data_IF_915457174154
#
_entry.id   IF_915457174154
#
_cell.length_a   1.000
_cell.length_b   1.000
_cell.length_c   1.000
_cell.angle_alpha   90.00
_cell.angle_beta   90.00
_cell.angle_gamma   90.00
#
_symmetry.space_group_name_H-M   'P 1'
#
loop_
_entity.id
_entity.type
_entity.pdbx_description
1 polymer ?
#
# COMPACT_ATOMS: atom_id res chain seq x y z
N UNK A 1 7.04 2.41 10.67
CA UNK A 1 7.34 4.32 10.16
C UNK A 1 5.83 4.14 9.52
N UNK A 2 5.04 4.67 10.15
CA UNK A 2 3.47 5.05 9.43
C UNK A 2 3.29 5.24 8.44
N UNK A 3 3.91 5.91 7.30
CA UNK A 3 4.13 6.34 6.07
C UNK A 3 5.05 5.60 5.10
N UNK A 4 5.37 3.79 5.24
CA UNK A 4 5.61 3.08 4.14
C UNK A 4 4.72 2.65 3.40
N UNK A 5 4.06 3.57 2.71
CA UNK A 5 3.44 3.11 1.33
C UNK A 5 4.03 2.17 0.71
N UNK A 6 5.01 1.95 0.39
CA UNK A 6 5.68 1.18 -0.89
C UNK A 6 5.26 -0.25 -0.56
N UNK A 7 5.18 -0.78 -1.50
CA UNK A 7 5.56 -2.33 -1.53
C UNK A 7 6.48 -2.93 -1.89
N UNK A 8 7.51 -3.10 -0.88
CA UNK A 8 8.73 -3.68 -0.70
C UNK A 8 9.25 -4.76 -1.83
N UNK A 9 7.92 -5.80 -2.24
CA UNK A 9 8.45 -6.67 -3.09
C UNK A 9 8.75 -6.35 -4.71
N UNK A 10 8.59 -4.57 -4.68
CA UNK A 10 8.79 -4.35 -5.47
C UNK A 10 10.45 -4.17 -6.08
N UNK A 11 11.33 -4.40 -4.69
CA UNK A 11 12.50 -4.10 -4.98
C UNK A 11 12.92 -5.60 -4.97
N UNK A 12 12.43 -6.55 -4.90
CA UNK A 12 13.35 -8.08 -4.84
C UNK A 12 13.80 -8.21 -6.67
N UNK A 13 15.28 -8.70 -6.57
CA UNK A 13 15.37 -8.85 -7.92
C UNK A 13 15.49 -10.23 -8.02
N UNK A 14 14.86 -10.83 -9.39
CA UNK A 14 15.49 -12.47 -9.65
C UNK A 14 16.55 -13.04 -9.93
N UNK A 15 16.99 -14.18 -8.99
CA UNK A 15 18.10 -14.65 -8.67
C UNK A 15 19.06 -14.02 -7.85
N UNK A 16 18.62 -13.12 -6.75
CA UNK A 16 19.59 -12.60 -5.74
C UNK A 16 18.82 -13.24 -4.34
N UNK A 17 19.50 -13.75 -3.75
CA UNK A 17 19.05 -13.74 -2.36
C UNK A 17 18.95 -12.72 -1.39
N UNK A 18 17.65 -12.39 -0.81
CA UNK A 18 17.29 -11.19 -0.37
C UNK A 18 16.55 -11.86 1.09
N UNK A 19 16.41 -10.75 1.69
CA UNK A 19 15.98 -10.49 2.93
C UNK A 19 14.72 -9.67 3.00
N UNK A 20 13.62 -9.06 3.24
CA UNK A 20 12.63 -8.83 2.93
C UNK A 20 11.68 -8.40 4.47
N UNK A 21 11.34 -7.05 4.87
CA UNK A 21 10.81 -6.92 5.75
C UNK A 21 9.20 -6.90 5.53
N UNK A 22 8.17 -7.45 5.37
CA UNK A 22 7.03 -7.76 4.50
C UNK A 22 5.65 -7.50 5.51
N UNK A 23 4.92 -6.99 5.25
CA UNK A 23 3.72 -6.14 5.40
C UNK A 23 2.78 -7.43 4.88
N UNK A 24 1.59 -7.57 4.89
CA UNK A 24 0.48 -8.54 4.53
C UNK A 24 0.22 -7.98 2.49
N UNK A 25 0.24 -6.44 2.31
CA UNK A 25 0.36 -6.57 0.93
C UNK A 25 1.65 -7.15 0.32
N UNK A 26 2.86 -6.84 1.15
CA UNK A 26 4.23 -7.41 0.20
C UNK A 26 4.44 -9.03 0.67
N UNK A 27 3.77 -9.82 1.15
CA UNK A 27 3.85 -10.67 1.78
C UNK A 27 2.61 -11.38 0.19
N UNK A 28 1.92 -10.74 -0.34
CA UNK A 28 1.03 -11.73 -1.11
C UNK A 28 1.55 -11.27 -2.30
N UNK A 29 2.32 -9.87 -2.78
CA UNK A 29 3.08 -9.87 -3.95
C UNK A 29 3.88 -10.85 -3.94
N UNK A 30 5.16 -11.15 -3.01
CA UNK A 30 5.75 -12.11 -2.90
C UNK A 30 5.08 -13.54 -3.47
N UNK A 31 3.92 -14.06 -2.45
CA UNK A 31 3.12 -15.13 -3.25
C UNK A 31 3.22 -15.22 -5.00
N UNK A 32 2.68 -13.83 -5.67
CA UNK A 32 2.39 -13.90 -7.13
C UNK A 32 3.55 -13.68 -7.58
N UNK A 33 4.57 -12.88 -7.36
CA UNK A 33 5.94 -13.04 -7.89
C UNK A 33 6.52 -14.59 -7.92
N UNK A 34 6.38 -15.47 -7.14
CA UNK A 34 6.61 -16.86 -7.06
C UNK A 34 5.75 -17.77 -8.07
N UNK A 35 4.55 -17.35 -8.12
CA UNK A 35 3.58 -18.00 -9.11
C UNK A 35 4.11 -17.73 -10.54
N UNK A 36 4.05 -16.57 -10.56
CA UNK A 36 4.67 -16.24 -12.07
C UNK A 36 6.02 -16.57 -12.81
N UNK A 37 6.91 -17.30 -11.56
CA UNK A 37 8.01 -18.02 -11.84
C UNK A 37 9.08 -16.75 -12.07
N UNK A 38 8.99 -15.40 -10.98
CA UNK A 38 9.29 -14.40 -11.17
C UNK A 38 10.49 -14.40 -9.97
N UNK A 39 10.30 -14.89 -8.76
CA UNK A 39 11.07 -15.30 -7.79
C UNK A 39 11.30 -16.71 -7.42
N UNK A 40 12.29 -16.86 -7.21
CA UNK A 40 12.00 -18.32 -6.39
C UNK A 40 11.85 -18.63 -4.87
N UNK A 41 11.39 -19.03 -4.46
CA UNK A 41 10.96 -18.66 -2.81
C UNK A 41 11.98 -18.65 -1.97
N UNK A 42 12.79 -19.68 -2.18
CA UNK A 42 14.03 -20.02 -1.61
C UNK A 42 15.50 -19.02 -1.28
N UNK A 43 15.01 -18.15 -2.68
CA UNK A 43 15.84 -17.06 -2.59
C UNK A 43 15.43 -15.97 -1.95
N UNK A 44 14.27 -15.61 -1.17
CA UNK A 44 13.41 -14.78 -0.30
C UNK A 44 13.37 -15.41 0.83
N UNK A 45 14.17 -14.53 1.95
CA UNK A 45 13.46 -14.44 3.34
C UNK A 45 12.39 -13.39 3.76
N UNK A 46 11.57 -13.84 4.55
CA UNK A 46 10.43 -12.62 4.73
C UNK A 46 10.07 -12.74 6.17
N UNK A 47 10.57 -11.84 6.13
CA UNK A 47 10.39 -11.34 7.96
C UNK A 47 8.66 -9.89 8.24
N UNK A 48 7.97 -11.12 8.43
CA UNK A 48 6.62 -10.48 8.43
C UNK A 48 6.18 -9.57 9.37
N UNK A 49 5.41 -8.48 9.47
CA UNK A 49 5.45 -7.53 10.16
C UNK A 49 3.65 -7.42 10.12
N UNK A 50 2.93 -7.38 10.93
CA UNK A 50 1.52 -6.79 11.37
C UNK A 50 1.58 -5.55 10.84
N UNK A 51 0.22 -5.40 9.59
CA UNK A 51 0.02 -3.70 9.46
C UNK A 51 -1.39 -3.67 9.69
N UNK A 52 -1.22 -1.91 10.23
CA UNK A 52 -2.53 -1.57 10.94
C UNK A 52 -3.11 -0.46 9.86
N UNK A 53 -2.57 -0.39 8.60
CA UNK A 53 -2.57 0.55 7.51
C UNK A 53 -0.96 1.61 7.22
N UNK A 54 -1.41 2.32 6.19
CA UNK A 54 -0.10 3.75 6.72
C UNK A 54 -0.90 4.91 6.29
N UNK A 55 -0.41 6.05 6.95
CA UNK A 55 -1.07 6.99 6.82
C UNK A 55 -1.02 7.94 5.35
N UNK A 56 -1.92 8.28 5.18
CA UNK A 56 -1.39 9.72 3.49
C UNK A 56 -0.91 10.59 4.26
N UNK A 57 0.12 11.30 3.51
CA UNK A 57 0.57 12.54 3.94
C UNK A 57 -0.39 13.62 3.19
N UNK A 58 -0.86 13.14 2.37
CA UNK A 58 -1.53 14.03 1.57
C UNK A 58 -3.15 14.36 2.12
N UNK A 59 -3.59 13.21 2.91
CA UNK A 59 -4.58 12.91 3.79
C UNK A 59 -4.94 14.31 5.15
N UNK A 60 -3.03 13.96 5.51
CA UNK A 60 -2.39 15.00 6.84
C UNK A 60 -2.62 15.93 6.61
N UNK A 61 -1.85 16.51 5.06
CA UNK A 61 -1.86 18.05 4.44
C UNK A 61 -3.05 18.76 4.61
N UNK A 62 -4.20 18.09 3.87
CA UNK A 62 -5.18 18.87 3.73
C UNK A 62 -6.10 19.20 4.88
N UNK A 63 -5.81 18.13 6.15
CA UNK A 63 -6.42 18.44 7.32
C UNK A 63 -6.06 19.19 8.43
N UNK A 64 -4.39 19.44 7.65
CA UNK A 64 -3.97 20.11 8.95
C UNK A 64 -3.21 21.28 7.83
N UNK A 65 -3.42 21.99 7.40
CA UNK A 65 -2.85 23.26 6.17
C UNK A 65 -1.76 23.92 7.00
N UNK A 66 -0.77 24.05 6.80
CA UNK A 66 -0.12 24.61 7.02
C UNK A 66 1.54 24.20 8.33
N UNK A 67 0.93 23.00 8.48
CA UNK A 67 2.14 21.87 9.40
C UNK A 67 2.80 21.33 8.35
N UNK A 68 4.26 21.86 8.72
CA UNK A 68 5.52 20.83 8.26
C UNK A 68 5.74 20.08 8.71
N UNK A 69 5.38 18.99 8.94
CA UNK A 69 5.71 17.55 9.74
C UNK A 69 7.01 16.95 9.53
N UNK A 70 7.46 17.21 10.72
CA UNK A 70 9.42 17.01 10.78
C UNK A 70 9.57 15.18 11.53
N UNK A 71 8.71 15.01 11.86
CA UNK A 71 8.54 14.07 13.05
C UNK A 71 7.17 13.47 13.41
N UNK A 72 6.55 12.19 13.96
CA UNK A 72 5.84 11.20 14.29
C UNK A 72 5.80 10.53 14.84
N UNK A 73 5.08 10.44 16.05
CA UNK A 73 4.59 9.57 16.87
C UNK A 73 3.73 8.48 16.92
N UNK A 74 3.92 7.34 16.68
CA UNK A 74 2.52 6.25 16.58
C UNK A 74 2.32 5.86 18.42
N UNK A 75 1.68 5.57 18.56
CA UNK A 75 0.75 5.48 20.25
C UNK A 75 -0.62 4.70 20.09
N UNK A 76 -0.99 3.67 20.49
CA UNK A 76 -2.38 2.90 20.69
C UNK A 76 -3.27 3.65 19.52
N UNK A 77 -2.79 3.68 18.35
CA UNK A 77 -3.53 4.23 17.26
C UNK A 77 -3.76 5.57 16.95
N UNK A 78 -3.03 6.53 18.14
CA UNK A 78 -3.07 7.79 17.74
C UNK A 78 -1.50 8.00 16.72
N UNK A 79 -1.66 8.98 15.76
CA UNK A 79 -0.45 9.44 15.26
C UNK A 79 -0.56 10.99 15.75
N UNK A 80 0.93 11.21 16.62
CA UNK A 80 0.60 12.52 16.96
C UNK A 80 2.06 13.16 16.02
N UNK A 81 1.72 14.37 15.18
CA UNK A 81 2.50 15.01 14.37
C UNK A 81 3.31 16.33 14.57
N UNK A 82 4.57 16.26 14.69
CA UNK A 82 5.46 17.41 15.12
C UNK A 82 5.72 18.29 14.09
N UNK A 83 5.77 19.28 13.90
CA UNK A 83 6.31 20.48 13.06
C UNK A 83 5.61 21.80 13.06
N UNK A 84 5.19 21.86 13.64
CA UNK A 84 4.25 23.10 13.68
C UNK A 84 4.88 23.98 15.17
N UNK A 85 3.48 24.80 15.81
CA UNK A 85 3.82 25.60 17.12
C UNK A 85 3.53 24.41 18.21
N UNK A 86 2.75 23.92 18.26
CA UNK A 86 1.92 22.76 19.16
C UNK A 86 2.11 21.59 18.27
N UNK A 87 1.92 20.21 19.05
CA UNK A 87 2.31 19.07 18.70
C UNK A 87 0.08 18.82 18.19
N UNK A 88 -0.02 18.23 16.83
CA UNK A 88 -1.33 17.55 16.76
C UNK A 88 -1.24 16.03 16.54
N UNK A 89 -2.53 15.62 18.06
CA UNK A 89 -2.78 14.49 17.13
C UNK A 89 -4.10 13.89 16.49
N UNK A 90 -3.89 12.97 15.81
CA UNK A 90 -5.46 12.26 15.14
C UNK A 90 -5.27 10.44 14.98
N UNK A 91 -6.30 10.44 15.19
CA UNK A 91 -6.35 8.91 15.13
C UNK A 91 -5.66 8.24 13.73
N UNK A 92 -4.91 7.28 13.80
CA UNK A 92 -4.90 6.81 12.31
C UNK A 92 -5.84 6.41 11.29
N UNK A 93 -6.59 6.18 12.09
CA UNK A 93 -7.81 5.48 10.82
C UNK A 93 -8.41 6.68 10.53
N UNK A 94 -8.38 8.15 10.49
CA UNK A 94 -8.69 9.20 9.80
C UNK A 94 -8.06 9.30 8.85
N UNK A 95 -6.63 9.17 8.85
CA UNK A 95 -5.69 9.60 8.20
C UNK A 95 -4.93 8.20 7.21
N UNK A 96 -5.51 7.26 6.79
CA UNK A 96 -5.38 6.20 6.25
C UNK A 96 -4.82 5.85 4.77
N UNK A 97 -4.47 5.72 3.85
CA UNK A 97 -4.28 5.66 3.03
C UNK A 97 -5.72 4.74 2.22
N UNK A 98 -6.08 5.10 1.21
CA UNK A 98 -7.46 4.97 0.55
C UNK A 98 -7.89 3.10 0.34
N UNK A 99 -6.26 2.69 0.01
CA UNK A 99 -6.08 0.81 -0.22
C UNK A 99 -6.22 0.89 0.96
N UNK A 100 -5.17 1.32 1.95
CA UNK A 100 -5.54 0.97 3.56
C UNK A 100 -6.54 0.43 4.62
N UNK A 101 -7.58 1.76 4.26
CA UNK A 101 -8.83 1.61 4.87
C UNK A 101 -9.53 0.20 4.37
N UNK A 102 -9.15 -0.47 2.93
CA UNK A 102 -10.48 -0.99 2.66
C UNK A 102 -9.19 -2.54 2.86
N UNK A 103 -7.81 -2.45 3.03
CA UNK A 103 -7.07 -4.14 3.61
C UNK A 103 -7.87 -5.05 4.14
N UNK A 104 -8.02 -6.47 3.43
CA UNK A 104 -8.42 -6.89 4.14
C UNK A 104 -6.94 -8.21 4.69
N UNK A 105 -6.04 -7.74 4.21
CA UNK A 105 -4.66 -8.67 4.33
C UNK A 105 -3.75 -7.67 5.27
N UNK A 106 -4.00 -7.84 6.83
CA UNK A 106 -3.32 -7.20 7.45
C UNK A 106 -2.08 -8.12 7.98
N UNK A 107 -2.11 -8.79 8.17
CA UNK A 107 -0.57 -10.08 8.50
C UNK A 107 0.07 -10.47 7.61
N UNK A 108 0.63 -10.94 7.41
CA UNK A 108 1.63 -11.10 6.15
C UNK A 108 1.11 -12.66 5.89
N UNK A 109 0.76 -13.34 4.68
CA UNK A 109 0.40 -14.83 3.89
C UNK A 109 1.31 -15.58 3.78
N UNK A 110 2.76 -15.52 3.95
CA UNK A 110 4.04 -16.04 4.02
C UNK A 110 4.57 -15.23 4.55
N UNK A 111 5.63 -16.15 5.87
CA UNK A 111 6.28 -15.32 6.84
C UNK A 111 7.44 -16.15 7.18
N UNK A 112 9.03 -15.86 7.08
CA UNK A 112 9.56 -16.81 7.55
C UNK A 112 10.51 -16.55 9.50
N UNK A 113 10.10 -15.49 9.85
CA UNK A 113 10.77 -14.67 10.83
C UNK A 113 9.21 -13.87 10.74
N UNK A 114 8.44 -14.07 12.08
CA UNK A 114 7.67 -13.05 12.21
C UNK A 114 8.03 -12.27 13.37
N UNK A 115 7.40 -10.98 13.36
CA UNK A 115 7.87 -9.98 14.33
C UNK A 115 6.60 -9.14 14.58
N UNK A 116 6.24 -8.95 15.60
CA UNK A 116 5.02 -8.59 16.49
C UNK A 116 3.75 -9.38 16.70
N UNK A 117 3.18 -8.77 17.28
CA UNK A 117 1.55 -9.48 17.37
C UNK A 117 0.70 -9.50 16.11
N UNK A 118 0.01 -10.47 15.77
CA UNK A 118 -0.99 -10.46 14.67
C UNK A 118 -1.80 -9.49 14.92
N UNK A 119 -2.40 -8.84 14.15
CA UNK A 119 -3.91 -7.46 13.82
C UNK A 119 -5.15 -8.84 13.59
N UNK A 120 -6.14 -7.98 14.32
CA UNK A 120 -7.34 -8.49 13.76
C UNK A 120 -7.44 -8.42 12.41
N UNK A 121 -8.07 -9.22 11.81
CA UNK A 121 -8.14 -9.17 10.38
C UNK A 121 -9.69 -8.65 10.21
N UNK A 122 -10.34 -7.81 9.64
CA UNK A 122 -11.77 -7.58 8.85
C UNK A 122 -11.78 -7.48 7.54
N UNK A 123 -12.82 -8.15 6.86
CA UNK A 123 -12.66 -8.42 5.54
C UNK A 123 -13.87 -7.19 5.14
N UNK A 124 -13.65 -5.90 4.80
CA UNK A 124 -14.26 -4.72 4.40
C UNK A 124 -15.11 -4.89 2.75
N UNK A 125 -15.13 -5.77 2.61
CA UNK A 125 -15.74 -6.37 1.31
C UNK A 125 -14.81 -5.64 -0.18
N UNK A 126 -15.67 -5.37 -1.37
CA UNK A 126 -15.17 -4.03 -1.98
C UNK A 126 -15.88 -2.63 -2.56
N UNK A 127 -16.49 -2.33 -1.46
CA UNK A 127 -17.84 -1.50 -2.07
C UNK A 127 -17.39 -0.43 -2.98
N UNK A 128 -16.43 -0.19 -3.09
CA UNK A 128 -16.07 1.32 -4.28
C UNK A 128 -15.96 0.30 -5.81
N UNK A 129 -15.90 -0.80 -5.21
CA UNK A 129 -16.01 -1.91 -6.85
C UNK A 129 -17.23 -2.04 -7.02
N UNK A 130 -18.08 -2.41 -5.89
CA UNK A 130 -19.37 -2.83 -6.19
C UNK A 130 -20.40 -1.40 -6.82
N UNK A 131 -19.92 -0.31 -5.77
CA UNK A 131 -20.69 1.09 -6.29
C UNK A 131 -20.36 1.29 -7.76
N UNK A 132 -19.00 0.92 -8.30
CA UNK A 132 -18.79 1.35 -9.94
C UNK A 132 -19.33 0.10 -10.40
N UNK A 133 -19.20 -1.06 -10.37
CA UNK A 133 -20.35 -2.22 -11.18
C UNK A 133 -21.10 -1.54 -11.46
N UNK A 134 -21.97 -1.32 -10.63
CA UNK A 134 -23.51 -0.63 -10.28
C UNK A 134 -24.18 0.59 -10.89
N UNK A 135 -23.40 0.93 -11.74
CA UNK A 135 -23.51 1.81 -12.56
C UNK A 135 -23.90 1.30 -14.29
N UNK A 136 -24.40 1.93 -14.67
CA UNK A 136 -24.80 2.21 -15.91
C UNK A 136 -23.08 1.81 -17.34
N UNK A 137 -23.16 1.23 -18.13
CA UNK A 137 -21.86 0.59 -19.06
C UNK A 137 -21.37 1.99 -19.22
N UNK A 138 -22.10 3.26 -20.05
CA UNK A 138 -21.92 4.15 -20.54
C UNK A 138 -21.74 5.25 -19.57
N UNK A 139 -21.86 4.92 -18.29
CA UNK A 139 -21.10 5.92 -17.30
C UNK A 139 -20.38 5.45 -16.91
N UNK A 140 -19.74 4.16 -16.46
CA UNK A 140 -18.73 3.05 -16.50
C UNK A 140 -17.24 3.64 -16.60
N UNK A 141 -17.62 3.65 -18.52
CA UNK A 141 -16.95 4.12 -19.60
C UNK A 141 -16.58 5.82 -19.59
N UNK A 142 -17.42 6.69 -19.56
CA UNK A 142 -17.02 7.76 -19.52
C UNK A 142 -16.13 8.34 -18.32
N UNK A 143 -16.16 7.73 -17.42
CA UNK A 143 -15.59 8.13 -15.73
C UNK A 143 -14.02 7.08 -16.49
N UNK A 144 -14.01 6.06 -16.82
CA UNK A 144 -12.72 5.46 -17.17
C UNK A 144 -11.62 6.26 -18.08
N UNK A 145 -12.70 6.84 -19.48
CA UNK A 145 -12.51 7.74 -20.32
C UNK A 145 -11.59 9.10 -19.15
N UNK A 146 -12.46 9.75 -18.60
CA UNK A 146 -12.00 10.99 -18.07
C UNK A 146 -10.57 10.45 -16.73
N UNK A 147 -10.48 9.45 -16.06
CA UNK A 147 -9.54 9.26 -15.54
C UNK A 147 -8.35 9.05 -16.30
N UNK A 148 -8.46 8.09 -17.49
CA UNK A 148 -7.47 8.03 -18.17
C UNK A 148 -6.60 9.22 -18.86
N UNK A 149 -7.56 10.26 -19.57
CA UNK A 149 -7.45 11.42 -20.04
C UNK A 149 -6.06 12.05 -19.35
N UNK A 150 -6.19 11.73 -17.92
CA UNK A 150 -5.37 12.58 -17.26
C UNK A 150 -4.01 12.22 -17.62
N UNK A 151 -3.74 10.52 -17.91
CA UNK A 151 -2.57 10.30 -18.22
C UNK A 151 -1.49 11.13 -18.85
N UNK A 152 -0.17 11.52 -18.10
CA UNK A 152 1.22 11.76 -18.72
C UNK A 152 1.98 11.16 -18.93
N UNK A 153 1.57 9.64 -19.20
CA UNK A 153 2.58 8.83 -19.27
C UNK A 153 3.66 8.74 -18.69
N UNK A 154 3.80 9.01 -17.28
CA UNK A 154 5.14 9.25 -16.25
C UNK A 154 5.32 7.77 -15.64
N UNK A 155 4.53 6.64 -15.99
CA UNK A 155 4.65 5.55 -15.81
C UNK A 155 5.01 5.26 -14.39
N UNK A 156 4.79 5.82 -13.22
CA UNK A 156 4.64 5.79 -11.52
C UNK A 156 3.58 4.85 -11.18
N UNK A 157 2.44 4.50 -12.12
CA UNK A 157 1.94 3.03 -11.36
C UNK A 157 2.16 2.04 -12.01
N UNK A 158 3.05 1.87 -13.15
CA UNK A 158 3.91 0.66 -13.54
C UNK A 158 5.57 0.42 -12.07
N UNK A 159 5.88 1.90 -12.27
CA UNK A 159 6.90 1.83 -10.86
C UNK A 159 6.31 1.36 -9.68
N UNK A 160 5.35 1.60 -9.37
CA UNK A 160 4.79 1.80 -7.89
C UNK A 160 4.32 -0.11 -7.97
N UNK A 161 3.62 -0.66 -9.03
CA UNK A 161 3.38 -2.04 -8.83
C UNK A 161 3.84 -3.01 -8.70
N UNK A 162 4.39 -3.87 -7.58
CA UNK A 162 5.09 -5.12 -7.54
C UNK A 162 4.87 -5.61 -8.46
N UNK A 163 4.07 -6.23 -9.24
CA UNK A 163 3.59 -7.03 -10.09
C UNK A 163 4.16 -6.71 -11.64
N UNK A 164 4.31 -5.49 -11.72
CA UNK A 164 4.68 -5.02 -13.17
C UNK A 164 5.36 -4.88 -13.49
N UNK A 165 5.87 -6.44 -14.14
CA UNK A 165 7.26 -7.00 -14.60
C UNK A 165 6.82 -7.71 -16.04
N UNK A 166 6.89 -6.70 -16.87
CA UNK A 166 6.46 -6.85 -18.44
C UNK A 166 7.74 -6.06 -18.75
N UNK A 167 8.53 -6.63 -20.19
CA UNK A 167 9.74 -6.26 -20.35
C UNK A 167 9.31 -5.11 -21.38
N UNK A 168 8.28 -4.98 -21.83
CA UNK A 168 7.78 -3.60 -23.04
C UNK A 168 6.43 -3.54 -22.03
N UNK A 169 6.07 -1.96 -21.99
CA UNK A 169 4.58 -1.87 -21.55
C UNK A 169 3.96 -1.66 -22.76
N UNK A 170 2.26 -2.09 -22.83
CA UNK A 170 1.15 -2.08 -23.68
C UNK A 170 1.01 -0.64 -24.02
N UNK A 171 1.34 -0.08 -22.78
CA UNK A 171 1.38 1.25 -22.86
C UNK A 171 2.18 2.10 -23.69
N UNK A 172 3.34 1.84 -23.85
CA UNK A 172 4.40 2.39 -24.88
C UNK A 172 4.23 2.73 -25.74
#
# INVERSE_FOLDING_TARGET
NAFCSNNLARYLVPGRKSAIVAKGCDSRAIVELVKERRLKREDVVVIGVPCRGMADPSAIAKRFPGICVSSVDETDGMLTLYGGPEPVSVPVSEVLHASCRLCAAKNPVICDIPLGDPVVENDPGFPDVEAFAALPADERCARVEAEMSKCLRCYACRSACPLCTCESCFAD
#
